data_IF_490015306686
#
_entry.id   IF_490015306686
#
_cell.length_a   1.000
_cell.length_b   1.000
_cell.length_c   1.000
_cell.angle_alpha   90.00
_cell.angle_beta   90.00
_cell.angle_gamma   90.00
#
_symmetry.space_group_name_H-M   'P 1'
#
loop_
_entity.id
_entity.type
_entity.pdbx_description
1 polymer ?
#
# COMPACT_ATOMS: atom_id res chain seq x y z
N UNK A 1 -23.16 28.55 79.06
CA UNK A 1 -23.72 27.37 78.96
C UNK A 1 -22.80 26.78 77.69
N UNK A 2 -21.58 27.05 77.81
CA UNK A 2 -20.91 25.77 76.92
C UNK A 2 -20.89 24.90 76.03
N UNK A 3 -20.37 25.47 75.02
CA UNK A 3 -19.90 24.19 73.28
C UNK A 3 -20.74 23.63 73.01
N UNK A 4 -20.93 23.21 71.23
CA UNK A 4 -19.76 23.07 70.42
C UNK A 4 -19.58 23.74 69.02
N UNK A 5 -18.75 23.67 68.12
CA UNK A 5 -18.34 23.23 67.16
C UNK A 5 -17.81 21.76 66.68
N UNK A 6 -18.28 21.33 65.67
CA UNK A 6 -17.69 20.43 65.10
C UNK A 6 -17.86 19.78 63.86
N UNK A 7 -16.86 20.03 62.91
CA UNK A 7 -16.54 20.25 61.68
C UNK A 7 -16.90 18.53 60.86
N UNK A 8 -17.12 18.72 59.26
CA UNK A 8 -16.70 17.87 58.10
C UNK A 8 -17.97 17.77 57.55
N UNK A 9 -18.25 17.81 56.09
CA UNK A 9 -17.33 17.83 54.78
C UNK A 9 -17.79 18.65 53.85
N UNK A 10 -16.54 19.65 53.21
CA UNK A 10 -16.39 20.26 51.81
C UNK A 10 -16.37 19.28 50.86
N UNK A 11 -16.13 19.54 49.38
CA UNK A 11 -17.25 20.31 48.83
C UNK A 11 -18.16 19.68 47.57
N UNK A 12 -18.98 20.28 46.80
CA UNK A 12 -19.54 19.86 45.47
C UNK A 12 -18.44 19.84 44.08
N UNK A 13 -18.34 19.16 44.06
CA UNK A 13 -17.42 19.57 42.79
C UNK A 13 -18.16 19.15 41.63
N UNK A 14 -18.68 20.41 40.81
CA UNK A 14 -19.49 20.61 39.19
C UNK A 14 -18.45 19.84 38.38
N UNK A 15 -18.99 18.19 38.29
CA UNK A 15 -18.47 17.21 36.80
C UNK A 15 -18.92 18.23 35.66
N UNK A 16 -18.48 18.73 35.02
CA UNK A 16 -18.69 19.26 33.51
C UNK A 16 -18.40 17.93 32.56
N UNK A 17 -18.95 17.36 32.34
CA UNK A 17 -19.24 16.09 31.32
C UNK A 17 -18.28 16.64 30.53
N UNK A 18 -16.85 15.59 30.54
CA UNK A 18 -16.28 15.49 29.22
C UNK A 18 -17.11 14.57 28.69
N UNK A 19 -17.43 14.76 27.15
CA UNK A 19 -18.18 14.19 26.23
C UNK A 19 -17.08 12.72 25.48
N UNK A 20 -17.00 11.96 26.56
CA UNK A 20 -16.24 10.46 26.10
C UNK A 20 -16.90 10.00 24.95
N UNK A 21 -17.23 10.43 23.58
CA UNK A 21 -17.58 10.59 22.83
C UNK A 21 -16.63 10.45 21.43
N UNK A 22 -15.25 10.51 21.73
CA UNK A 22 -14.15 10.25 20.77
C UNK A 22 -13.89 8.79 21.02
N UNK A 23 -14.82 8.09 20.81
CA UNK A 23 -14.41 6.23 20.38
C UNK A 23 -13.35 6.49 19.42
N UNK A 24 -12.25 5.68 19.73
CA UNK A 24 -11.22 5.85 18.75
C UNK A 24 -11.62 5.19 17.08
N UNK A 25 -11.57 6.49 16.71
CA UNK A 25 -11.83 5.95 14.89
C UNK A 25 -10.81 5.80 15.27
N UNK A 26 -10.21 4.71 14.65
CA UNK A 26 -8.91 4.22 14.55
C UNK A 26 -9.13 5.00 12.42
N UNK A 27 -8.59 5.93 12.71
CA UNK A 27 -8.38 6.34 10.84
C UNK A 27 -7.71 5.41 10.53
N UNK A 28 -8.85 4.90 9.70
CA UNK A 28 -7.64 3.84 8.33
C UNK A 28 -7.16 4.68 7.92
N UNK A 29 -5.73 4.48 7.18
CA UNK A 29 -5.31 4.84 6.65
C UNK A 29 -5.27 4.19 4.95
N UNK A 30 -5.16 4.88 4.13
CA UNK A 30 -5.27 4.18 2.93
C UNK A 30 -4.04 4.60 2.55
N UNK A 31 -3.17 3.65 1.03
CA UNK A 31 -2.44 3.91 0.51
C UNK A 31 -3.00 5.08 -0.48
N UNK A 32 -2.36 6.54 -0.67
CA UNK A 32 -2.21 7.66 -1.17
C UNK A 32 -1.05 7.37 -2.47
N UNK A 33 -0.01 7.02 -2.28
CA UNK A 33 0.79 7.00 -3.83
C UNK A 33 1.93 6.04 -3.63
N UNK A 34 2.32 5.76 -4.58
CA UNK A 34 3.56 4.51 -4.41
C UNK A 34 4.88 5.31 -4.86
N UNK A 35 5.75 4.54 -4.29
CA UNK A 35 7.27 5.63 -5.11
C UNK A 35 8.04 3.53 -5.39
N UNK A 36 9.08 3.99 -6.36
CA UNK A 36 10.20 2.95 -6.88
C UNK A 36 11.01 3.18 -6.55
N UNK A 37 11.80 2.04 -5.91
CA UNK A 37 13.66 2.24 -6.15
C UNK A 37 14.06 0.96 -6.30
N UNK A 38 15.05 1.39 -7.17
CA UNK A 38 16.43 0.81 -8.05
C UNK A 38 17.89 1.21 -7.75
N UNK A 39 18.09 -0.21 -7.37
CA UNK A 39 19.92 -0.50 -6.71
C UNK A 39 20.31 -1.24 -7.92
N UNK A 40 21.62 -0.91 -7.63
CA UNK A 40 22.97 -2.20 -8.08
C UNK A 40 22.74 -3.01 -7.04
N UNK A 41 22.38 -2.99 -5.73
CA UNK A 41 22.64 -3.60 -4.65
C UNK A 41 21.25 -4.07 -3.88
N UNK A 42 21.49 -4.99 -3.30
CA UNK A 42 20.26 -5.86 -2.67
C UNK A 42 20.03 -4.70 -1.24
N UNK A 43 20.15 -3.78 -1.61
CA UNK A 43 19.65 -2.08 -0.65
C UNK A 43 18.33 -1.63 -0.58
N UNK A 44 17.22 -2.31 -0.06
CA UNK A 44 15.90 -1.18 -0.13
C UNK A 44 15.95 -0.60 1.30
N UNK A 45 15.85 0.61 1.02
CA UNK A 45 15.63 1.35 2.41
C UNK A 45 14.56 1.17 2.85
N UNK A 46 14.21 1.08 4.26
CA UNK A 46 12.83 1.03 5.15
C UNK A 46 12.23 2.33 4.58
N UNK A 47 12.44 3.22 4.56
CA UNK A 47 11.83 4.71 3.52
C UNK A 47 12.06 5.22 2.56
N UNK A 48 11.68 5.53 1.73
CA UNK A 48 11.52 6.42 0.56
C UNK A 48 10.61 7.58 0.41
N UNK A 49 11.36 8.75 0.07
CA UNK A 49 10.07 10.07 -0.09
C UNK A 49 8.54 10.04 0.59
N UNK A 50 8.75 9.23 1.53
CA UNK A 50 7.71 9.80 2.79
C UNK A 50 6.62 8.14 2.34
N UNK A 51 7.50 7.32 1.72
CA UNK A 51 6.90 5.75 1.89
C UNK A 51 7.56 4.92 2.31
N UNK A 52 7.02 4.15 3.16
CA UNK A 52 7.14 2.29 3.62
C UNK A 52 7.38 1.90 2.26
N UNK A 53 8.69 1.10 2.11
CA UNK A 53 9.27 0.00 1.51
C UNK A 53 8.85 -1.39 1.65
N UNK A 54 8.44 -1.85 0.56
CA UNK A 54 7.57 -3.00 1.07
C UNK A 54 9.38 -3.71 0.42
N UNK A 55 9.82 -5.00 0.95
CA UNK A 55 11.22 -5.46 1.04
C UNK A 55 11.25 -6.90 -0.23
N UNK A 56 10.04 -7.03 -0.77
CA UNK A 56 10.59 -7.91 -2.16
C UNK A 56 10.87 -7.24 -2.84
N UNK A 57 12.30 -7.79 -3.27
CA UNK A 57 12.74 -7.33 -4.85
C UNK A 57 11.54 -8.34 -5.70
N UNK A 58 11.28 -7.51 -6.53
CA UNK A 58 10.59 -7.90 -7.95
C UNK A 58 11.25 -8.43 -8.51
N UNK A 59 12.92 -8.31 -8.99
CA UNK A 59 13.72 -9.08 -10.07
C UNK A 59 14.71 -10.16 -9.04
N UNK A 60 13.68 -10.87 -7.90
CA UNK A 60 14.51 -11.87 -7.41
C UNK A 60 15.07 -13.49 -7.79
N UNK A 61 16.11 -13.65 -8.12
CA UNK A 61 16.51 -15.00 -9.07
C UNK A 61 16.06 -14.63 -10.30
N UNK A 62 15.86 -13.42 -11.06
CA UNK A 62 16.17 -13.15 -12.76
C UNK A 62 16.95 -12.44 -12.71
N UNK A 63 17.92 -12.04 -12.12
CA UNK A 63 19.18 -10.99 -12.20
C UNK A 63 18.44 -9.44 -12.53
N UNK A 64 19.62 -8.69 -13.22
CA UNK A 64 19.14 -7.22 -13.40
C UNK A 64 19.36 -6.22 -12.05
N UNK A 65 18.54 -5.34 -12.15
CA UNK A 65 18.85 -4.41 -11.14
C UNK A 65 17.78 -4.35 -9.93
N UNK A 66 17.93 -4.16 -8.18
CA UNK A 66 16.79 -4.52 -7.17
C UNK A 66 15.72 -3.44 -6.97
N UNK A 67 14.93 -4.47 -7.73
CA UNK A 67 14.11 -3.26 -7.54
C UNK A 67 12.92 -3.12 -6.53
N UNK A 68 12.15 -2.44 -6.07
CA UNK A 68 11.02 -2.34 -4.93
C UNK A 68 9.73 -1.15 -4.68
N UNK A 69 9.23 -1.85 -4.66
CA UNK A 69 7.82 -0.25 -4.09
C UNK A 69 7.68 -0.67 -2.96
N UNK A 70 7.76 0.74 -2.63
CA UNK A 70 6.89 1.48 -1.39
C UNK A 70 5.82 2.20 -1.46
N UNK A 71 5.15 2.60 -0.72
CA UNK A 71 3.48 3.02 -0.23
C UNK A 71 3.52 4.48 0.42
N UNK A 72 2.54 5.06 -0.17
CA UNK A 72 3.07 6.13 1.32
C UNK A 72 1.20 5.99 1.56
N UNK A 73 1.04 5.71 3.12
CA UNK A 73 -0.19 5.98 3.73
C UNK A 73 -0.63 7.28 4.05
N UNK A 74 -1.74 7.21 4.24
CA UNK A 74 -2.18 8.44 4.80
C UNK A 74 -3.66 8.69 5.23
N UNK A 75 -4.13 9.21 6.68
CA UNK A 75 -5.26 9.30 7.12
C UNK A 75 -6.48 9.32 6.24
N UNK A 76 -7.72 8.21 6.06
CA UNK A 76 -8.33 8.37 4.86
C UNK A 76 -9.60 9.34 5.35
N UNK A 77 -10.40 10.29 5.06
CA UNK A 77 -11.77 10.66 5.39
C UNK A 77 -12.51 10.89 4.13
N UNK A 78 -13.85 11.19 4.03
CA UNK A 78 -14.54 11.36 3.12
C UNK A 78 -14.24 12.75 2.51
N UNK A 79 -13.28 13.47 3.12
CA UNK A 79 -13.46 14.76 2.67
C UNK A 79 -12.26 14.40 1.85
N UNK A 80 -11.15 13.47 1.88
CA UNK A 80 -9.76 13.15 1.06
C UNK A 80 -9.53 11.82 0.13
N UNK A 81 -11.22 11.48 0.10
CA UNK A 81 -11.21 10.35 -0.93
C UNK A 81 -10.64 10.14 -2.08
N UNK A 82 -10.57 11.68 -2.68
CA UNK A 82 -10.06 11.93 -3.73
C UNK A 82 -8.48 11.34 -4.40
N UNK A 83 -8.05 11.54 -3.01
CA UNK A 83 -6.31 11.35 -2.67
C UNK A 83 -6.60 9.38 -2.82
N UNK A 84 -7.14 8.86 -1.67
CA UNK A 84 -7.15 7.46 -1.85
C UNK A 84 -6.84 6.47 -3.35
N UNK A 85 -5.61 5.87 -3.16
CA UNK A 85 -5.67 4.56 -4.18
C UNK A 85 -6.53 3.87 -4.44
N UNK A 86 -7.37 3.62 -5.43
CA UNK A 86 -8.38 2.90 -5.40
C UNK A 86 -8.74 1.37 -6.55
N UNK A 87 -7.33 1.74 -7.40
CA UNK A 87 -7.15 0.82 -8.00
C UNK A 87 -6.28 0.08 -8.54
N UNK A 88 -5.05 -0.99 -8.65
CA UNK A 88 -3.84 -1.09 -8.83
C UNK A 88 -3.77 -2.19 -9.81
N UNK A 89 -2.76 -1.87 -10.96
CA UNK A 89 -2.48 -2.89 -11.70
C UNK A 89 -0.92 -3.00 -12.23
N UNK A 90 -0.30 -4.02 -12.95
CA UNK A 90 0.65 -4.37 -13.53
C UNK A 90 0.58 -4.47 -14.86
N UNK A 91 1.34 -4.40 -15.72
CA UNK A 91 0.80 -4.41 -17.50
C UNK A 91 2.67 -4.79 -17.99
N UNK A 92 2.07 -6.01 -18.15
CA UNK A 92 3.51 -6.31 -19.41
C UNK A 92 3.26 -5.95 -21.15
N UNK A 93 4.57 -5.56 -21.33
CA UNK A 93 4.75 -5.63 -22.81
C UNK A 93 6.02 -6.23 -23.20
N UNK A 94 5.81 -5.99 -24.43
CA UNK A 94 7.33 -6.61 -25.39
C UNK A 94 8.21 -5.30 -25.41
N UNK A 95 7.71 -4.43 -25.94
CA UNK A 95 7.96 -3.22 -26.51
C UNK A 95 8.57 -2.26 -25.05
N UNK A 96 9.81 -1.28 -24.88
CA UNK A 96 9.10 -0.48 -23.73
C UNK A 96 8.44 0.76 -24.69
N UNK A 97 7.54 0.98 -23.17
CA UNK A 97 6.59 1.78 -23.12
C UNK A 97 7.20 3.43 -22.88
N UNK A 98 6.89 4.78 -23.19
CA UNK A 98 7.28 5.84 -23.44
C UNK A 98 6.16 6.86 -22.61
N UNK A 99 4.91 6.09 -23.05
CA UNK A 99 3.78 6.86 -22.31
C UNK A 99 3.50 5.85 -21.29
N UNK A 100 2.36 7.12 -20.95
CA UNK A 100 1.32 6.19 -19.60
C UNK A 100 0.51 5.37 -20.30
N UNK A 101 -0.35 4.27 -20.07
CA UNK A 101 -1.49 3.42 -20.63
C UNK A 101 -2.56 4.09 -20.36
N UNK A 102 -3.33 4.14 -21.54
CA UNK A 102 -4.80 4.89 -21.66
C UNK A 102 -5.58 3.87 -20.55
N UNK A 103 -6.02 4.29 -20.26
CA UNK A 103 -7.49 4.06 -19.26
C UNK A 103 -6.81 4.42 -17.84
N UNK A 104 -5.53 4.51 -17.24
CA UNK A 104 -4.90 4.84 -16.14
C UNK A 104 -4.57 6.35 -15.53
N UNK A 105 -4.98 6.68 -14.60
CA UNK A 105 -4.81 8.14 -14.10
C UNK A 105 -3.53 8.30 -13.60
N UNK A 106 -2.73 7.07 -12.99
CA UNK A 106 -1.43 7.36 -12.62
C UNK A 106 -0.50 6.15 -13.16
N UNK A 107 0.99 6.23 -13.28
CA UNK A 107 1.87 5.27 -13.55
C UNK A 107 3.18 5.60 -13.07
N UNK A 108 3.81 4.47 -12.98
CA UNK A 108 5.77 4.82 -13.11
C UNK A 108 6.30 4.30 -14.38
N UNK A 109 6.88 4.70 -14.70
CA UNK A 109 7.74 5.10 -16.37
C UNK A 109 8.80 4.25 -15.75
N UNK A 110 8.67 3.41 -14.66
CA UNK A 110 9.96 3.04 -14.11
C UNK A 110 9.68 1.27 -14.82
N UNK A 111 10.73 0.85 -15.95
CA UNK A 111 10.29 -0.71 -16.18
C UNK A 111 10.63 -1.42 -14.82
N UNK A 112 9.90 -2.04 -13.95
CA UNK A 112 9.55 -2.85 -12.90
C UNK A 112 10.72 -4.28 -13.22
N UNK A 113 10.94 -4.87 -14.40
CA UNK A 113 12.12 -5.07 -15.02
C UNK A 113 13.19 -5.19 -15.01
N UNK A 114 13.73 -4.48 -14.96
CA UNK A 114 14.92 -3.69 -15.90
C UNK A 114 16.09 -4.35 -15.16
N UNK A 115 16.92 -5.13 -16.58
CA UNK A 115 17.86 -5.90 -16.90
C UNK A 115 17.54 -7.48 -16.39
N UNK A 116 16.62 -7.91 -15.71
CA UNK A 116 16.01 -9.42 -15.95
C UNK A 116 15.42 -9.63 -17.20
N UNK A 117 15.94 -9.23 -18.40
CA UNK A 117 15.86 -9.92 -19.55
C UNK A 117 14.30 -10.47 -20.53
N UNK A 118 13.49 -9.85 -19.39
CA UNK A 118 11.97 -10.30 -19.79
C UNK A 118 10.70 -9.43 -20.34
N UNK A 119 9.65 -9.73 -20.21
CA UNK A 119 9.15 -8.38 -20.40
C UNK A 119 8.96 -6.84 -19.71
N UNK A 120 8.55 -5.75 -20.02
CA UNK A 120 9.04 -4.27 -19.33
C UNK A 120 7.65 -4.70 -18.99
N UNK A 121 7.45 -4.47 -17.61
CA UNK A 121 6.39 -4.29 -16.32
C UNK A 121 5.68 -3.08 -15.97
N UNK A 122 5.23 -2.25 -16.20
CA UNK A 122 5.00 -1.08 -15.38
C UNK A 122 3.34 -1.46 -14.08
N UNK A 123 4.15 -0.51 -13.23
CA UNK A 123 2.91 -0.18 -12.17
C UNK A 123 1.46 0.84 -12.44
N UNK A 124 0.74 0.80 -12.94
CA UNK A 124 -0.17 1.61 -13.00
C UNK A 124 -1.74 1.31 -11.66
N UNK A 125 -2.48 2.75 -11.71
CA UNK A 125 -2.89 3.24 -10.72
C UNK A 125 -3.87 4.24 -10.64
N UNK A 126 -5.05 4.37 -9.68
CA UNK A 126 -6.17 5.35 -9.86
C UNK A 126 -6.35 5.86 -8.58
N UNK A 127 -7.20 6.93 -8.58
CA UNK A 127 -7.29 7.39 -7.67
C UNK A 127 -9.13 7.63 -7.24
N UNK A 128 -9.39 7.83 -6.23
CA UNK A 128 -10.85 8.67 -6.17
C UNK A 128 -11.93 8.15 -6.76
N UNK A 129 -12.12 6.81 -7.12
CA UNK A 129 -13.18 6.31 -7.82
C UNK A 129 -14.41 5.99 -6.86
N UNK A 130 -15.51 6.48 -6.96
CA UNK A 130 -16.46 6.97 -6.44
C UNK A 130 -16.89 5.43 -5.67
N UNK A 131 -16.96 4.07 -6.37
CA UNK A 131 -17.99 2.80 -6.25
C UNK A 131 -16.59 1.94 -5.37
N UNK A 132 -15.67 2.16 -5.69
CA UNK A 132 -14.58 1.73 -4.56
C UNK A 132 -14.00 1.60 -4.22
N UNK A 133 -13.81 0.99 -3.13
CA UNK A 133 -12.84 1.21 -1.98
C UNK A 133 -11.35 1.23 -1.63
N UNK A 134 -10.68 2.00 -0.76
CA UNK A 134 -9.69 2.56 -0.79
C UNK A 134 -8.88 1.39 -0.49
N UNK A 135 -7.76 1.13 -1.22
CA UNK A 135 -6.61 0.12 -1.42
C UNK A 135 -6.04 0.75 0.02
N UNK A 136 -5.40 -0.31 0.81
CA UNK A 136 -5.09 -0.28 2.55
C UNK A 136 -3.30 -0.96 2.84
N UNK A 137 -3.49 -1.55 1.45
CA UNK A 137 -2.23 -2.74 1.90
C UNK A 137 -1.65 -3.24 0.63
N UNK A 138 -0.69 -3.46 0.03
CA UNK A 138 -0.05 -4.42 -0.80
C UNK A 138 1.11 -5.27 -0.63
N UNK A 139 1.03 -6.52 -0.95
CA UNK A 139 1.75 -8.08 -0.76
C UNK A 139 2.29 -8.68 -2.27
N UNK A 140 3.71 -9.21 -1.78
CA UNK A 140 4.50 -9.86 -3.23
C UNK A 140 4.21 -11.06 -2.93
N UNK A 141 3.89 -12.13 -3.57
CA UNK A 141 4.28 -13.40 -3.12
C UNK A 141 4.84 -14.17 -4.49
N UNK A 142 6.17 -15.06 -3.86
CA UNK A 142 6.64 -15.88 -4.89
C UNK A 142 6.14 -17.28 -4.87
N UNK A 143 6.10 -17.73 -6.32
CA UNK A 143 5.85 -19.08 -6.61
C UNK A 143 6.74 -19.54 -7.46
N UNK A 144 7.59 -20.77 -6.88
CA UNK A 144 8.29 -21.64 -7.52
C UNK A 144 8.28 -22.15 -8.70
N UNK A 145 6.71 -22.49 -9.23
CA UNK A 145 6.51 -22.59 -10.51
C UNK A 145 5.94 -21.71 -11.16
N UNK A 146 6.41 -21.35 -12.96
CA UNK A 146 5.76 -20.14 -13.46
C UNK A 146 4.39 -20.36 -13.86
N UNK A 147 3.54 -19.03 -13.58
CA UNK A 147 1.72 -19.40 -13.91
C UNK A 147 1.14 -19.93 -12.47
N UNK A 148 2.12 -20.29 -11.52
CA UNK A 148 1.11 -20.52 -10.41
C UNK A 148 1.06 -19.34 -9.42
N UNK A 149 -0.31 -18.57 -9.42
CA UNK A 149 -0.73 -17.34 -8.91
C UNK A 149 -0.78 -18.05 -7.37
N UNK A 150 0.00 -18.22 -6.36
CA UNK A 150 -0.10 -18.67 -5.22
C UNK A 150 -1.27 -17.70 -4.27
N UNK A 151 -1.86 -16.72 -5.01
CA UNK A 151 -3.05 -16.07 -4.12
C UNK A 151 -3.10 -15.48 -2.61
N UNK A 152 -3.38 -14.52 -2.41
CA UNK A 152 -4.10 -14.15 -1.01
C UNK A 152 -5.33 -14.56 -0.82
N UNK A 153 -5.60 -15.25 0.23
CA UNK A 153 -7.28 -15.87 0.76
C UNK A 153 -7.60 -14.82 1.55
N UNK A 154 -8.94 -14.58 1.68
CA UNK A 154 -9.28 -13.81 2.24
C UNK A 154 -10.78 -13.00 1.73
N UNK A 155 -11.70 -12.62 1.51
CA UNK A 155 -12.58 -11.71 0.90
C UNK A 155 -12.23 -10.33 0.89
N UNK A 156 -11.36 -9.76 1.20
CA UNK A 156 -10.83 -8.59 0.97
C UNK A 156 -9.81 -8.50 0.23
N UNK A 157 -8.78 -9.74 0.09
CA UNK A 157 -7.49 -9.50 -1.04
C UNK A 157 -7.89 -9.50 -2.25
N UNK A 158 -7.20 -8.78 -3.34
CA UNK A 158 -7.82 -8.88 -4.71
C UNK A 158 -6.40 -9.28 -5.13
N UNK A 159 -6.31 -10.28 -5.95
CA UNK A 159 -4.86 -10.87 -6.38
C UNK A 159 -4.57 -9.93 -7.89
N UNK A 160 -3.70 -9.55 -8.55
CA UNK A 160 -3.54 -8.94 -9.61
C UNK A 160 -2.76 -9.97 -10.31
N UNK A 161 -3.80 -10.30 -11.62
CA UNK A 161 -3.15 -11.30 -12.51
C UNK A 161 -2.19 -11.16 -13.38
N UNK A 162 -0.97 -10.15 -12.93
CA UNK A 162 -0.01 -10.43 -13.84
C UNK A 162 0.93 -10.89 -13.29
N UNK A 163 2.21 -11.84 -14.24
CA UNK A 163 3.24 -12.19 -13.43
C UNK A 163 4.39 -11.22 -13.63
N UNK A 164 4.72 -10.47 -12.72
CA UNK A 164 6.35 -9.59 -12.50
C UNK A 164 7.62 -9.45 -13.11
N UNK A 165 7.21 -11.21 -13.09
CA UNK A 165 8.76 -11.58 -13.55
C UNK A 165 8.11 -12.25 -15.26
N UNK A 166 6.90 -12.21 -15.96
CA UNK A 166 6.89 -12.74 -17.02
C UNK A 166 7.75 -12.82 -18.42
N UNK A 167 8.31 -13.42 -19.10
CA UNK A 167 9.10 -13.99 -20.16
C UNK A 167 10.69 -13.93 -19.76
N UNK A 168 10.64 -14.48 -18.06
CA UNK A 168 12.17 -14.59 -17.73
C UNK A 168 11.92 -16.60 -17.21
N UNK A 169 12.52 -16.95 -17.05
CA UNK A 169 12.71 -18.61 -16.70
C UNK A 169 12.72 -18.02 -15.22
N UNK A 170 12.21 -19.14 -14.83
CA UNK A 170 11.87 -19.47 -13.45
C UNK A 170 10.98 -18.94 -12.21
N UNK A 171 11.12 -18.72 -10.96
CA UNK A 171 9.87 -18.00 -10.45
C UNK A 171 9.20 -16.97 -10.69
N UNK A 172 8.22 -17.30 -10.13
CA UNK A 172 7.05 -16.05 -10.75
C UNK A 172 6.73 -15.24 -9.23
N UNK A 173 6.66 -13.70 -8.90
CA UNK A 173 6.41 -13.09 -9.06
C UNK A 173 5.03 -12.39 -8.99
N UNK A 174 4.38 -12.51 -8.00
CA UNK A 174 2.92 -11.66 -7.55
C UNK A 174 2.43 -10.98 -6.97
N UNK A 175 1.48 -9.63 -7.48
CA UNK A 175 1.07 -8.59 -6.38
C UNK A 175 -0.31 -9.03 -6.11
N UNK A 176 -0.76 -8.77 -4.86
CA UNK A 176 -1.96 -8.75 -4.19
C UNK A 176 -2.53 -7.54 -3.32
N UNK A 177 -3.39 -7.33 -3.65
CA UNK A 177 -3.25 -5.70 -2.47
C UNK A 177 -4.98 -5.78 -1.57
N UNK A 178 -5.07 -5.07 -0.64
CA UNK A 178 -5.99 -5.18 0.31
C UNK A 178 -7.62 -3.85 0.00
N UNK A 179 -8.72 -4.25 0.22
CA UNK A 179 -9.26 -2.97 0.36
C UNK A 179 -10.42 -2.89 1.51
N UNK A 180 -10.86 -2.39 2.04
CA UNK A 180 -12.16 -2.13 3.16
C UNK A 180 -12.94 -1.31 3.13
#
# INVERSE_FOLDING_TARGET
MIIEYFLYKTPFYILSFFNFSQLFLTSMTCITDFTVYVSDKADCPAHLQGCEMHLQDLNEGHGGKYIYIGRKREDHTSENHERAVTSLSFLADVNKNTQKPPGWGFWNPQDLSEGARGKFIYMVWNKGEDITKPIIEIDFSTAESKGQHPGKRGASWININQDLTDGTDGKSIWCSYLRV
#
